data_IF_421842087166
#
_entry.id   IF_421842087166
#
_cell.length_a   1.000
_cell.length_b   1.000
_cell.length_c   1.000
_cell.angle_alpha   90.00
_cell.angle_beta   90.00
_cell.angle_gamma   90.00
#
_symmetry.space_group_name_H-M   'P 1'
#
loop_
_entity.id
_entity.type
_entity.pdbx_description
1 polymer ?
#
# COMPACT_ATOMS: atom_id res chain seq x y z
N UNK A 1 -16.20 5.12 -3.08
CA UNK A 1 -14.93 5.66 -3.61
C UNK A 1 -15.47 7.31 -2.85
N UNK A 2 -14.21 8.65 -2.94
CA UNK A 2 -14.85 9.66 -2.57
C UNK A 2 -13.75 10.54 -3.13
N UNK A 3 -14.34 11.65 -3.52
CA UNK A 3 -13.10 12.66 -4.26
C UNK A 3 -12.05 13.23 -3.23
N UNK A 4 -12.12 13.23 -1.86
CA UNK A 4 -11.19 13.56 -1.31
C UNK A 4 -10.47 12.52 -0.32
N UNK A 5 -9.21 11.71 -0.28
CA UNK A 5 -8.65 10.83 0.45
C UNK A 5 -6.91 11.42 0.70
N UNK A 6 -6.62 10.35 1.71
CA UNK A 6 -5.87 10.56 2.21
C UNK A 6 -4.43 9.56 1.71
N UNK A 7 -3.21 10.05 1.24
CA UNK A 7 -2.18 8.92 0.87
C UNK A 7 -0.65 9.09 1.18
N UNK A 8 -0.52 8.37 2.14
CA UNK A 8 1.02 7.85 2.47
C UNK A 8 1.92 7.67 1.42
N UNK A 9 3.07 8.33 1.17
CA UNK A 9 4.05 7.81 0.12
C UNK A 9 5.28 7.45 1.04
N UNK A 10 6.21 6.72 0.46
CA UNK A 10 7.28 6.73 0.98
C UNK A 10 8.16 6.32 0.22
N UNK A 11 9.29 7.00 -0.07
CA UNK A 11 10.57 6.22 -1.00
C UNK A 11 11.51 5.85 0.15
N UNK A 12 12.59 5.51 -0.36
CA UNK A 12 14.14 4.83 0.10
C UNK A 12 15.20 4.45 -0.83
N UNK A 13 16.15 4.98 -0.85
CA UNK A 13 17.05 5.37 -1.94
C UNK A 13 18.28 5.31 -1.18
N UNK A 14 19.06 4.20 -1.99
CA UNK A 14 20.64 3.40 -1.07
C UNK A 14 21.05 2.55 -2.83
N UNK A 15 22.58 2.40 -1.91
CA UNK A 15 22.96 2.12 -3.51
C UNK A 15 22.60 0.18 -3.42
N UNK A 16 22.03 -0.64 -2.95
CA UNK A 16 22.01 -1.69 -2.87
C UNK A 16 20.64 -2.26 -2.60
N UNK A 17 19.65 -1.46 -3.15
CA UNK A 17 18.14 -1.80 -2.82
C UNK A 17 17.64 -2.62 -3.88
N UNK A 18 16.78 -3.85 -3.64
CA UNK A 18 15.83 -4.73 -3.83
C UNK A 18 14.73 -4.80 -3.80
N UNK A 19 13.88 -5.45 -5.07
CA UNK A 19 12.26 -5.45 -5.11
C UNK A 19 12.51 -6.30 -3.49
N UNK A 20 12.77 -7.40 -3.17
CA UNK A 20 13.28 -7.98 -1.54
C UNK A 20 12.77 -7.34 -0.31
N UNK A 21 13.90 -6.01 -0.36
CA UNK A 21 13.99 -5.31 0.57
C UNK A 21 12.38 -4.50 0.64
N UNK A 22 11.91 -4.16 -0.22
CA UNK A 22 10.21 -3.28 -0.68
C UNK A 22 9.36 -4.18 -0.17
N UNK A 23 9.32 -5.95 -0.48
CA UNK A 23 8.25 -6.84 0.33
C UNK A 23 8.25 -7.07 1.31
N UNK A 24 9.88 -6.66 1.84
CA UNK A 24 10.13 -6.77 3.67
C UNK A 24 9.47 -5.77 4.27
N UNK A 25 9.68 -4.59 3.35
CA UNK A 25 9.53 -3.04 4.37
C UNK A 25 7.75 -3.47 4.22
N UNK A 26 6.95 -3.40 2.99
CA UNK A 26 5.81 -3.77 3.06
C UNK A 26 4.82 -4.55 3.95
N UNK A 27 5.62 -5.64 4.26
CA UNK A 27 4.93 -6.71 4.99
C UNK A 27 5.04 -6.16 6.48
N UNK A 28 6.49 -6.00 7.28
CA UNK A 28 7.06 -5.44 8.15
C UNK A 28 5.69 -4.16 8.61
N UNK A 29 5.55 -3.54 7.80
CA UNK A 29 5.15 -1.80 8.06
C UNK A 29 3.13 -2.23 7.97
N UNK A 30 2.84 -2.85 6.97
CA UNK A 30 1.62 -3.90 7.18
C UNK A 30 1.33 -4.34 8.08
N UNK A 31 2.14 -5.14 8.61
CA UNK A 31 1.83 -6.24 10.37
C UNK A 31 1.74 -5.59 10.90
N UNK A 32 2.69 -3.86 11.60
CA UNK A 32 2.41 -3.58 12.29
C UNK A 32 1.15 -2.51 12.50
N UNK A 33 0.63 -2.51 11.30
CA UNK A 33 -0.52 -1.45 11.19
C UNK A 33 -1.87 -2.21 11.31
N UNK A 34 -1.88 -3.47 11.24
CA UNK A 34 -2.61 -4.42 11.35
C UNK A 34 -3.12 -5.22 13.02
N UNK A 35 -1.67 -5.26 13.13
CA UNK A 35 -1.44 -5.43 14.65
C UNK A 35 -1.54 -7.60 14.70
N UNK A 36 -0.87 -7.76 13.29
CA UNK A 36 -1.31 -9.03 12.81
C UNK A 36 -0.28 -9.44 12.04
N UNK A 37 0.34 -10.81 11.65
CA UNK A 37 1.37 -11.21 10.46
C UNK A 37 0.26 -10.97 9.34
N UNK A 38 0.76 -10.79 8.07
CA UNK A 38 0.02 -10.80 7.13
C UNK A 38 0.40 -11.47 5.90
N UNK A 39 -0.28 -11.82 4.69
CA UNK A 39 0.26 -12.36 3.21
C UNK A 39 0.05 -11.48 2.71
N UNK A 40 1.18 -10.90 1.71
CA UNK A 40 1.42 -10.17 0.67
C UNK A 40 1.51 -10.76 -0.49
N UNK A 41 1.17 -10.37 -1.55
CA UNK A 41 1.52 -10.78 -3.19
C UNK A 41 1.68 -9.76 -4.28
N UNK A 42 2.53 -9.76 -5.01
CA UNK A 42 3.40 -8.78 -6.07
C UNK A 42 2.16 -9.37 -7.04
N UNK A 43 1.59 -8.61 -7.57
CA UNK A 43 0.87 -8.11 -9.35
C UNK A 43 1.61 -7.29 -10.03
N UNK A 44 2.61 -7.92 -11.36
CA UNK A 44 2.79 -7.02 -12.31
C UNK A 44 1.69 -5.77 -12.37
N UNK A 45 2.56 -4.62 -12.08
CA UNK A 45 1.53 -3.67 -12.46
C UNK A 45 2.42 -1.87 -13.56
N UNK A 46 1.93 -1.12 -13.84
CA UNK A 46 3.04 -0.15 -14.46
C UNK A 46 2.33 1.33 -13.73
N UNK A 47 3.34 1.83 -13.74
CA UNK A 47 3.43 3.30 -12.83
C UNK A 47 4.71 3.90 -13.60
N UNK A 48 4.53 4.97 -13.97
CA UNK A 48 5.67 5.43 -14.83
C UNK A 48 6.97 6.17 -14.22
N UNK A 49 7.11 6.46 -12.87
CA UNK A 49 7.85 6.53 -11.63
C UNK A 49 8.85 5.64 -10.84
N UNK A 50 8.32 4.35 -11.58
CA UNK A 50 9.03 2.93 -11.04
C UNK A 50 8.79 2.21 -12.22
N UNK A 51 10.11 1.44 -12.07
CA UNK A 51 10.30 0.24 -13.26
C UNK A 51 11.28 -0.95 -12.42
N UNK A 52 11.36 -2.31 -12.05
CA UNK A 52 9.48 -2.69 -12.04
C UNK A 52 8.13 -2.44 -11.45
N UNK A 53 7.67 -2.29 -11.94
CA UNK A 53 6.57 -1.41 -10.75
C UNK A 53 5.29 -2.84 -10.68
N UNK A 54 4.83 -2.78 -9.59
CA UNK A 54 3.77 -3.68 -8.70
C UNK A 54 2.57 -3.21 -8.22
N UNK A 55 1.52 -3.94 -8.24
CA UNK A 55 0.65 -3.99 -7.56
C UNK A 55 0.44 -4.79 -6.05
N UNK A 56 0.86 -4.46 -4.73
CA UNK A 56 0.96 -5.22 -3.87
C UNK A 56 -0.69 -5.51 -3.13
N UNK A 57 -0.80 -6.74 -3.34
CA UNK A 57 -1.86 -7.10 -2.83
C UNK A 57 -1.56 -7.98 -0.94
N UNK A 58 -2.85 -7.45 -0.50
CA UNK A 58 -2.86 -8.27 0.99
C UNK A 58 -3.61 -9.52 0.85
N UNK A 59 -3.87 -10.87 1.43
CA UNK A 59 -4.43 -11.70 1.73
C UNK A 59 -5.37 -11.16 2.60
N UNK A 60 -6.84 -11.33 2.33
CA UNK A 60 -7.90 -10.68 2.89
C UNK A 60 -8.05 -11.23 4.33
N UNK A 61 -8.26 -9.87 5.07
CA UNK A 61 -7.70 -9.96 6.59
C UNK A 61 -8.94 -10.52 7.50
N UNK A 62 -10.49 -10.64 6.80
CA UNK A 62 -11.61 -10.31 7.39
C UNK A 62 -12.63 -11.46 6.91
N UNK A 63 -11.87 -12.58 5.97
CA UNK A 63 -12.42 -13.82 5.52
C UNK A 63 -11.19 -14.77 5.33
N UNK A 64 -9.64 -14.55 6.16
CA UNK A 64 -8.55 -15.41 6.32
C UNK A 64 -8.70 -15.71 4.51
N UNK A 65 -8.87 -15.11 3.81
CA UNK A 65 -8.55 -15.90 2.17
C UNK A 65 -9.66 -16.48 1.55
N UNK A 66 -10.81 -16.81 2.50
CA UNK A 66 -12.04 -17.94 1.69
C UNK A 66 -12.99 -17.27 0.97
N UNK A 67 -12.73 -16.04 1.07
CA UNK A 67 -13.87 -15.03 -0.54
C UNK A 67 -15.02 -14.47 0.47
N UNK A 68 -14.96 -13.09 0.75
CA UNK A 68 -16.01 -12.16 1.10
C UNK A 68 -16.64 -11.68 0.06
N UNK A 69 -17.55 -10.39 0.24
CA UNK A 69 -17.93 -9.59 -0.59
C UNK A 69 -16.39 -8.52 -0.48
N UNK A 70 -15.92 -7.88 0.34
CA UNK A 70 -14.84 -7.02 0.69
C UNK A 70 -13.63 -7.41 -0.28
N UNK A 71 -13.25 -8.66 -0.28
CA UNK A 71 -12.46 -9.09 -1.39
C UNK A 71 -12.50 -9.56 -2.88
N UNK A 72 -13.85 -9.22 -3.32
CA UNK A 72 -15.08 -9.83 -4.34
C UNK A 72 -14.90 -11.46 -4.25
N UNK A 73 -14.43 -12.08 -3.15
CA UNK A 73 -14.86 -13.71 -3.38
C UNK A 73 -13.03 -14.26 -4.05
N UNK A 74 -12.37 -13.36 -3.82
CA UNK A 74 -11.11 -13.47 -4.68
C UNK A 74 -9.62 -13.64 -3.80
N UNK A 75 -9.92 -13.70 -2.29
CA UNK A 75 -9.28 -14.15 -1.03
C UNK A 75 -7.69 -12.61 -1.50
N UNK A 76 -8.06 -11.95 -2.09
CA UNK A 76 -7.04 -10.98 -2.13
C UNK A 76 -7.68 -9.35 -2.09
N UNK A 77 -7.02 -8.61 -1.37
CA UNK A 77 -7.17 -7.49 -1.63
C UNK A 77 -6.41 -6.37 -2.02
N UNK A 78 -6.26 -5.50 -3.29
CA UNK A 78 -5.37 -4.70 -3.59
C UNK A 78 -5.19 -3.66 -2.70
N UNK A 79 -4.14 -2.62 -1.92
CA UNK A 79 -3.77 -1.80 -1.14
C UNK A 79 -2.93 -0.91 -1.59
N UNK A 80 -1.76 -0.79 -2.82
CA UNK A 80 -1.04 -0.06 -2.69
C UNK A 80 -0.24 -0.65 -4.21
N UNK A 81 0.36 0.60 -4.83
CA UNK A 81 0.80 0.70 -5.63
C UNK A 81 2.72 0.57 -5.77
N UNK A 82 3.34 0.11 -6.07
CA UNK A 82 5.31 0.14 -5.63
C UNK A 82 6.02 -0.65 -6.53
N UNK A 83 7.02 -0.19 -6.54
CA UNK A 83 8.27 -0.58 -7.35
C UNK A 83 9.79 0.05 -7.00
N UNK A 84 10.84 -0.42 -7.96
CA UNK A 84 11.81 0.18 -7.86
C UNK A 84 12.01 1.49 -8.43
N UNK A 85 12.74 2.60 -8.17
CA UNK A 85 12.48 4.06 -8.29
C UNK A 85 13.11 3.70 -10.38
N UNK A 86 12.45 4.67 -10.84
CA UNK A 86 12.67 4.64 -12.37
C UNK A 86 13.87 5.29 -12.67
N UNK A 87 14.83 5.02 -12.67
CA UNK A 87 16.17 5.63 -13.13
C UNK A 87 16.26 7.33 -13.88
N UNK A 88 15.36 7.42 -14.65
CA UNK A 88 14.55 9.10 -15.07
C UNK A 88 14.37 9.86 -13.74
N UNK A 89 13.56 9.02 -12.67
CA UNK A 89 13.31 10.23 -11.49
C UNK A 89 14.36 10.22 -10.54
N UNK A 90 15.71 9.51 -10.55
CA UNK A 90 16.51 9.60 -9.96
C UNK A 90 17.51 10.73 -11.06
N UNK A 91 17.77 10.39 -11.85
CA UNK A 91 18.20 12.13 -12.60
C UNK A 91 17.90 12.85 -13.04
N UNK A 92 16.38 12.97 -13.19
CA UNK A 92 15.73 14.32 -12.69
C UNK A 92 15.83 15.12 -11.16
N UNK A 93 16.20 14.29 -10.06
CA UNK A 93 16.36 14.62 -8.68
C UNK A 93 17.84 14.87 -8.41
N UNK A 94 18.90 14.73 -9.60
CA UNK A 94 20.39 14.73 -9.35
C UNK A 94 21.18 13.53 -8.79
N UNK A 95 20.20 12.56 -8.72
CA UNK A 95 20.94 11.28 -8.47
C UNK A 95 21.54 10.37 -9.21
N UNK A 96 22.47 10.11 -9.39
CA UNK A 96 23.14 8.78 -10.52
C UNK A 96 22.55 7.53 -10.50
N UNK A 97 21.27 6.87 -11.00
CA UNK A 97 20.98 5.51 -11.07
C UNK A 97 21.94 4.63 -11.15
N UNK A 98 23.40 4.96 -11.82
CA UNK A 98 24.07 3.68 -12.34
C UNK A 98 25.14 3.43 -10.09
N UNK A 99 24.74 4.47 -9.74
CA UNK A 99 25.42 4.18 -8.50
C UNK A 99 24.56 3.95 -7.02
N UNK A 100 23.17 4.96 -7.58
CA UNK A 100 21.74 4.83 -6.44
C UNK A 100 21.08 4.33 -7.03
N UNK A 101 20.32 3.60 -6.24
CA UNK A 101 19.04 2.68 -6.42
C UNK A 101 17.34 3.06 -5.53
N UNK A 102 16.08 2.69 -5.51
CA UNK A 102 15.37 2.65 -4.77
C UNK A 102 14.18 2.07 -4.94
N UNK A 103 13.02 2.00 -3.81
CA UNK A 103 11.81 1.44 -4.15
C UNK A 103 11.15 2.79 -3.68
N UNK A 104 10.26 2.56 -4.25
CA UNK A 104 8.60 4.00 -3.80
C UNK A 104 7.45 3.23 -3.49
N UNK A 105 6.44 3.79 -2.51
CA UNK A 105 5.23 2.69 -2.80
C UNK A 105 4.47 3.89 -2.37
N UNK A 106 2.96 3.98 -2.50
CA UNK A 106 1.84 4.70 -2.30
C UNK A 106 0.52 4.02 -1.76
N UNK A 107 0.11 4.50 -0.47
CA UNK A 107 -0.66 3.69 0.21
C UNK A 107 -1.86 4.53 0.58
N UNK A 108 -3.21 4.42 -0.17
CA UNK A 108 -4.10 5.20 0.93
C UNK A 108 -4.97 4.75 2.24
N UNK A 109 -4.66 5.95 3.11
CA UNK A 109 -4.58 5.77 4.50
C UNK A 109 -5.98 5.30 4.57
N UNK A 110 -6.74 6.10 4.09
CA UNK A 110 -8.54 5.61 4.19
C UNK A 110 -8.95 4.03 4.11
N UNK A 111 -8.35 3.23 2.69
CA UNK A 111 -8.64 2.59 2.82
C UNK A 111 -8.05 0.86 4.00
N UNK A 112 -6.65 1.60 4.33
CA UNK A 112 -5.84 1.19 5.25
C UNK A 112 -7.10 1.17 6.92
N UNK A 113 -7.47 2.82 7.12
CA UNK A 113 -8.35 2.01 8.40
C UNK A 113 -9.74 1.71 8.05
N UNK A 114 -10.46 2.07 7.41
CA UNK A 114 -11.49 0.93 6.66
C UNK A 114 -11.37 -0.60 7.18
N UNK A 115 -10.62 -0.88 6.51
CA UNK A 115 -9.56 -2.88 6.69
C UNK A 115 -9.63 -2.66 7.76
N UNK A 116 -8.87 -2.19 8.62
CA UNK A 116 -8.31 -1.97 10.18
C UNK A 116 -9.10 -1.99 10.95
N UNK A 117 -10.43 -1.61 10.67
CA UNK A 117 -11.43 -1.08 11.86
C UNK A 117 -13.14 -2.10 11.17
N UNK A 118 -13.18 -2.43 10.25
CA UNK A 118 -14.17 -2.87 9.14
C UNK A 118 -15.16 -1.85 9.25
N UNK A 119 -14.92 -1.07 8.95
CA UNK A 119 -15.53 0.27 8.50
C UNK A 119 -16.01 0.19 6.69
N UNK A 120 -17.61 -0.37 6.56
CA UNK A 120 -18.09 -0.67 5.51
C UNK A 120 -18.19 0.86 4.63
N UNK A 121 -18.25 1.66 4.98
CA UNK A 121 -18.43 2.81 4.01
C UNK A 121 -17.78 4.06 4.47
N UNK A 122 -17.12 4.55 3.42
CA UNK A 122 -15.84 5.59 3.14
C UNK A 122 -16.52 6.85 3.36
N UNK A 123 -17.48 7.33 3.49
CA UNK A 123 -18.55 8.31 3.96
C UNK A 123 -18.61 8.67 5.48
N UNK A 124 -18.33 7.57 6.46
CA UNK A 124 -18.29 8.13 8.01
C UNK A 124 -16.79 8.60 8.27
N UNK A 125 -15.68 8.16 7.43
CA UNK A 125 -14.15 8.98 7.90
C UNK A 125 -14.70 10.62 7.31
N UNK A 126 -15.71 11.24 6.68
CA UNK A 126 -15.91 13.14 6.58
C UNK A 126 -17.22 13.14 7.03
N UNK A 127 -17.71 12.65 7.70
CA UNK A 127 -19.53 12.89 8.22
C UNK A 127 -19.76 13.45 9.34
N UNK A 128 -18.20 13.51 10.34
CA UNK A 128 -18.55 14.24 11.36
C UNK A 128 -19.78 13.85 12.36
N UNK A 129 -19.98 12.71 12.37
CA UNK A 129 -21.12 12.01 13.36
C UNK A 129 -20.03 11.75 14.19
N UNK A 130 -20.35 12.13 15.63
CA UNK A 130 -19.94 11.75 16.80
C UNK A 130 -20.51 10.10 16.96
N UNK A 131 -21.06 9.86 16.76
CA UNK A 131 -21.31 8.27 17.25
C UNK A 131 -20.46 7.68 16.64
N UNK A 132 -19.80 8.19 14.99
CA UNK A 132 -18.48 7.07 14.58
C UNK A 132 -17.57 7.41 15.10
N UNK A 133 -17.04 9.38 15.57
CA UNK A 133 -15.79 9.40 15.76
C UNK A 133 -15.60 8.70 17.58
N UNK A 134 -16.73 8.49 18.55
CA UNK A 134 -16.13 8.25 19.75
C UNK A 134 -16.31 6.56 20.12
N UNK A 135 -16.03 5.98 18.96
CA UNK A 135 -15.48 4.28 18.67
C UNK A 135 -14.02 4.10 18.57
N UNK A 136 -13.35 5.27 18.59
CA UNK A 136 -11.70 4.94 18.53
C UNK A 136 -11.23 5.96 19.40
#
# INVERSE_FOLDING_TARGET
HEHTFYQLEGMMIDREVSVAHLVYFMKTMLSAVFHREVTVRLRPGYFPFVEPGFELEVQCLLCGGAGCPVCKYGGWVEQLGCGLVHPNVLRMSGIDPDEWNGFAFGLGLTRLVMMRYGIDDIRYLQSGDLRFLNQF
#
